data_IF_465488725903
#
_entry.id   IF_465488725903
#
_cell.length_a   1.000
_cell.length_b   1.000
_cell.length_c   1.000
_cell.angle_alpha   90.00
_cell.angle_beta   90.00
_cell.angle_gamma   90.00
#
_symmetry.space_group_name_H-M   'P 1'
#
loop_
_entity.id
_entity.type
_entity.pdbx_description
1 polymer ?
#
# COMPACT_ATOMS: atom_id res chain seq x y z
N UNK A 1 45.39 -13.85 -16.28
CA UNK A 1 43.38 -13.60 -16.26
C UNK A 1 43.11 -13.79 -15.10
N UNK A 2 43.03 -12.78 -14.68
CA UNK A 2 42.47 -13.20 -12.66
C UNK A 2 40.35 -13.21 -13.00
N UNK A 3 40.17 -14.54 -12.51
CA UNK A 3 38.47 -14.84 -12.13
C UNK A 3 37.36 -13.45 -11.94
N UNK A 4 36.53 -13.32 -12.67
CA UNK A 4 35.48 -12.52 -12.58
C UNK A 4 34.66 -12.73 -10.54
N UNK A 5 33.68 -11.33 -10.01
CA UNK A 5 33.94 -11.55 -8.63
C UNK A 5 32.83 -11.95 -9.02
N UNK A 6 32.54 -13.15 -7.81
CA UNK A 6 31.01 -13.84 -7.89
C UNK A 6 30.14 -13.28 -7.14
N UNK A 7 28.81 -13.60 -7.55
CA UNK A 7 27.16 -12.88 -7.39
C UNK A 7 27.31 -11.76 -5.91
N UNK A 8 26.64 -10.69 -5.52
CA UNK A 8 26.57 -9.80 -4.96
C UNK A 8 25.47 -10.41 -3.30
N UNK A 9 25.72 -10.57 -2.28
CA UNK A 9 24.87 -10.76 -1.76
C UNK A 9 23.66 -10.61 -1.30
N UNK A 10 22.82 -10.67 -2.13
CA UNK A 10 21.69 -10.40 -1.87
C UNK A 10 20.40 -11.17 -0.88
N UNK A 11 20.55 -12.15 -0.81
CA UNK A 11 19.87 -13.57 -0.27
C UNK A 11 19.76 -13.23 1.24
N UNK A 12 20.99 -12.78 2.05
CA UNK A 12 20.93 -12.79 3.44
C UNK A 12 20.30 -11.37 3.89
N UNK A 13 19.94 -10.30 3.29
CA UNK A 13 19.44 -9.42 3.73
C UNK A 13 17.99 -9.39 3.61
N UNK A 14 17.63 -10.14 2.38
CA UNK A 14 16.34 -10.16 2.01
C UNK A 14 15.43 -11.38 3.00
N UNK A 15 16.50 -12.19 3.61
CA UNK A 15 16.07 -13.33 4.28
C UNK A 15 15.60 -12.86 5.20
N UNK A 16 16.93 -12.03 6.37
CA UNK A 16 16.61 -11.09 7.45
C UNK A 16 15.30 -10.37 7.28
N UNK A 17 14.83 -9.58 6.37
CA UNK A 17 13.95 -8.64 6.21
C UNK A 17 12.36 -9.46 6.31
N UNK A 18 12.79 -10.68 5.70
CA UNK A 18 11.49 -11.39 5.35
C UNK A 18 11.29 -12.53 6.85
N UNK A 19 12.23 -12.24 7.82
CA UNK A 19 11.68 -13.38 9.17
C UNK A 19 11.23 -12.20 10.71
N UNK A 20 12.25 -11.20 10.07
CA UNK A 20 11.36 -9.69 10.87
C UNK A 20 9.84 -9.49 10.79
N UNK A 21 10.10 -9.29 9.13
CA UNK A 21 8.24 -9.04 8.67
C UNK A 21 7.24 -9.93 9.41
N UNK A 22 7.66 -11.39 8.95
CA UNK A 22 7.01 -12.35 9.65
C UNK A 22 6.57 -12.37 11.02
N UNK A 23 7.33 -12.12 12.12
CA UNK A 23 7.63 -12.22 13.57
C UNK A 23 6.90 -10.55 13.73
N UNK A 24 7.01 -9.65 13.10
CA UNK A 24 6.09 -8.78 13.19
C UNK A 24 4.84 -8.41 13.13
N UNK A 25 4.19 -9.62 12.00
CA UNK A 25 2.81 -9.85 11.64
C UNK A 25 2.39 -10.61 13.06
N UNK A 26 2.94 -12.08 12.95
CA UNK A 26 2.88 -12.67 14.61
C UNK A 26 2.48 -12.40 15.47
N UNK A 27 3.24 -11.15 15.79
CA UNK A 27 3.38 -10.63 16.92
C UNK A 27 2.25 -9.35 16.70
N UNK A 28 1.90 -8.69 16.23
CA UNK A 28 0.30 -7.98 15.44
C UNK A 28 -0.63 -8.94 16.20
N UNK A 29 -0.73 -10.19 15.39
CA UNK A 29 -1.98 -10.81 15.65
C UNK A 29 -2.22 -11.40 16.96
N UNK A 30 -0.93 -11.37 17.59
CA UNK A 30 -0.64 -12.24 19.05
C UNK A 30 -0.95 -11.31 20.26
N UNK A 31 -0.43 -10.04 19.77
CA UNK A 31 -1.33 -8.90 20.98
C UNK A 31 -1.07 -7.54 21.10
N UNK A 32 -1.61 -6.82 21.59
CA UNK A 32 -1.85 -5.73 21.33
C UNK A 32 -0.78 -4.49 21.02
N UNK A 33 -0.77 -3.63 19.97
CA UNK A 33 0.14 -3.12 19.41
C UNK A 33 1.31 -2.48 20.32
N UNK A 34 0.60 -1.45 21.38
CA UNK A 34 0.94 -0.83 22.26
C UNK A 34 2.48 -1.64 23.26
N UNK A 35 1.94 -3.24 23.49
CA UNK A 35 3.04 -3.74 23.98
C UNK A 35 3.65 -5.02 23.00
N UNK A 36 4.59 -4.22 22.05
CA UNK A 36 4.80 -4.74 21.08
C UNK A 36 6.22 -4.12 20.88
N UNK A 37 7.28 -4.57 21.16
CA UNK A 37 8.48 -3.71 21.29
C UNK A 37 10.21 -4.65 20.30
N UNK A 38 10.57 -3.71 20.00
CA UNK A 38 12.03 -3.96 19.03
C UNK A 38 12.74 -5.57 20.02
N UNK A 39 13.02 -5.77 20.93
CA UNK A 39 13.70 -6.59 21.46
C UNK A 39 12.76 -7.93 21.20
N UNK A 40 11.16 -7.89 21.43
CA UNK A 40 10.67 -8.95 21.27
C UNK A 40 10.73 -9.53 19.85
N UNK A 41 10.44 -8.46 19.24
CA UNK A 41 10.77 -8.75 17.35
C UNK A 41 11.62 -9.55 16.87
N UNK A 42 12.77 -8.99 17.77
CA UNK A 42 14.58 -9.17 17.39
C UNK A 42 14.28 -10.73 17.95
N UNK A 43 13.83 -11.12 18.91
CA UNK A 43 14.02 -12.66 19.28
C UNK A 43 13.21 -13.53 18.81
N UNK A 44 11.70 -13.20 18.60
CA UNK A 44 11.29 -13.61 17.48
C UNK A 44 11.90 -14.24 16.22
N UNK A 45 12.56 -13.42 16.02
CA UNK A 45 12.68 -13.26 14.32
C UNK A 45 14.16 -13.84 14.11
N UNK A 46 14.92 -14.31 15.50
CA UNK A 46 16.17 -15.11 15.43
C UNK A 46 17.67 -13.79 15.12
N UNK A 47 17.18 -12.94 15.72
CA UNK A 47 18.59 -11.16 14.73
C UNK A 47 18.52 -10.14 16.27
N UNK A 48 19.63 -9.70 16.22
CA UNK A 48 19.66 -8.81 17.20
C UNK A 48 19.06 -7.06 17.35
N UNK A 49 18.43 -7.20 18.10
CA UNK A 49 18.07 -5.55 18.19
C UNK A 49 18.55 -4.58 17.50
N UNK A 50 20.04 -4.76 17.44
CA UNK A 50 20.34 -3.75 16.56
C UNK A 50 20.53 -3.85 15.06
N UNK A 51 20.35 -4.97 14.78
CA UNK A 51 19.77 -5.08 13.54
C UNK A 51 18.49 -4.80 12.84
N UNK A 52 17.49 -4.42 13.95
CA UNK A 52 16.41 -3.95 13.37
C UNK A 52 16.30 -2.55 13.44
N UNK A 53 17.14 -2.16 14.41
CA UNK A 53 17.68 -0.33 14.78
C UNK A 53 18.16 0.41 13.47
N UNK A 54 18.87 -0.16 13.27
CA UNK A 54 20.32 -0.06 11.97
C UNK A 54 19.22 -0.25 10.98
N UNK A 55 18.23 -0.52 10.23
CA UNK A 55 17.62 -0.60 8.93
C UNK A 55 16.35 0.09 8.92
N UNK A 56 15.54 -0.20 10.46
CA UNK A 56 14.28 0.73 10.22
C UNK A 56 14.70 2.12 11.12
N UNK A 57 15.59 2.34 12.10
CA UNK A 57 15.72 3.45 13.12
C UNK A 57 14.91 2.70 14.46
N UNK A 58 13.12 2.92 14.13
CA UNK A 58 12.21 2.60 15.25
C UNK A 58 11.47 1.55 14.51
N UNK A 59 10.76 1.42 15.80
CA UNK A 59 9.79 0.18 15.82
C UNK A 59 8.17 1.05 14.65
N UNK A 60 7.43 2.57 14.40
CA UNK A 60 6.97 2.95 13.74
C UNK A 60 6.95 2.62 12.32
N UNK A 61 8.85 2.83 11.75
CA UNK A 61 9.32 2.52 10.45
C UNK A 61 9.09 1.30 10.27
N UNK A 62 9.67 0.35 10.95
CA UNK A 62 8.99 -1.08 10.42
C UNK A 62 7.41 -1.54 10.77
N UNK A 63 6.69 -0.86 11.62
CA UNK A 63 5.75 -1.30 10.90
C UNK A 63 4.65 -1.09 9.64
N UNK A 64 5.60 0.20 9.46
CA UNK A 64 4.74 0.84 7.84
C UNK A 64 5.34 -0.27 7.13
N UNK A 65 6.63 -0.68 7.26
CA UNK A 65 7.43 -1.61 5.69
C UNK A 65 6.81 -2.25 6.24
N UNK A 66 6.22 -2.92 7.22
CA UNK A 66 5.17 -4.44 7.07
C UNK A 66 3.99 -3.91 6.31
N UNK A 67 3.53 -2.92 6.63
CA UNK A 67 1.76 -2.37 6.40
C UNK A 67 2.32 -2.60 4.38
N UNK A 68 3.54 -1.57 3.89
CA UNK A 68 3.72 -1.57 2.78
C UNK A 68 3.82 -2.96 1.74
N UNK A 69 3.95 -3.65 2.71
CA UNK A 69 4.62 -5.20 2.17
C UNK A 69 3.05 -5.49 1.84
N UNK A 70 2.35 -5.25 2.79
CA UNK A 70 0.66 -6.06 2.58
C UNK A 70 -0.38 -5.19 1.56
N UNK A 71 0.15 -3.60 1.60
CA UNK A 71 -0.46 -2.99 0.17
C UNK A 71 -0.22 -3.04 -1.07
N UNK A 72 0.68 -4.03 -0.94
CA UNK A 72 1.33 -4.05 -2.27
C UNK A 72 0.35 -5.14 -3.10
N UNK A 73 0.25 -4.48 -4.62
CA UNK A 73 -0.93 -5.75 -4.91
C UNK A 73 -0.26 -7.12 -5.28
N UNK A 74 -1.01 -8.20 -5.01
CA UNK A 74 -0.36 -9.49 -5.56
C UNK A 74 -0.78 -9.84 -7.16
N UNK A 75 -1.63 -9.34 -7.73
CA UNK A 75 -2.30 -9.27 -8.87
C UNK A 75 -2.50 -8.32 -9.77
N UNK A 76 -2.49 -7.91 -10.81
CA UNK A 76 -2.65 -6.90 -11.95
C UNK A 76 -4.62 -7.36 -11.62
N UNK A 77 -4.78 -5.76 -12.07
CA UNK A 77 -6.59 -5.36 -12.22
C UNK A 77 -7.41 -6.64 -13.37
N UNK A 78 -8.44 -6.66 -12.63
CA UNK A 78 -9.47 -8.00 -13.44
C UNK A 78 -9.76 -6.99 -14.81
N UNK A 79 -9.98 -7.74 -15.46
CA UNK A 79 -10.12 -7.64 -16.92
C UNK A 79 -11.81 -7.99 -16.81
N UNK A 80 -12.73 -6.92 -17.08
CA UNK A 80 -14.01 -7.47 -17.09
C UNK A 80 -14.56 -7.01 -18.61
N UNK A 81 -13.91 -6.36 -19.31
CA UNK A 81 -13.97 -6.12 -20.66
C UNK A 81 -14.20 -4.73 -21.08
N UNK A 82 -14.41 -4.30 -19.99
CA UNK A 82 -14.39 -2.25 -19.86
C UNK A 82 -13.80 -1.68 -18.95
N UNK A 83 -13.22 -0.75 -19.19
CA UNK A 83 -12.38 0.46 -18.41
C UNK A 83 -13.35 0.45 -17.52
N UNK A 84 -14.74 0.71 -17.38
CA UNK A 84 -15.40 1.26 -16.10
C UNK A 84 -16.10 0.13 -15.12
N UNK A 85 -15.91 -1.17 -16.06
CA UNK A 85 -16.15 -2.36 -14.88
C UNK A 85 -14.77 -2.68 -14.61
N UNK A 86 -13.48 -2.35 -14.83
CA UNK A 86 -12.53 -2.78 -14.38
C UNK A 86 -12.56 -2.10 -13.20
N UNK A 87 -12.64 -0.44 -13.15
CA UNK A 87 -12.62 0.44 -12.32
C UNK A 87 -13.50 0.01 -10.96
N UNK A 88 -14.74 -0.17 -11.52
CA UNK A 88 -15.24 -0.83 -10.27
C UNK A 88 -15.22 -1.78 -9.44
N UNK A 89 -14.84 -2.86 -10.21
CA UNK A 89 -14.10 -4.12 -9.67
C UNK A 89 -12.73 -3.61 -8.46
N UNK A 90 -12.06 -2.92 -9.75
CA UNK A 90 -10.61 -2.68 -8.51
C UNK A 90 -11.31 -1.47 -7.23
N UNK A 91 -12.03 -0.91 -7.55
CA UNK A 91 -12.65 -0.23 -6.19
C UNK A 91 -13.67 -0.53 -5.20
N UNK A 92 -14.00 -1.92 -5.67
CA UNK A 92 -14.96 -2.41 -4.26
C UNK A 92 -13.34 -3.56 -3.69
N UNK A 93 -12.84 -3.83 -4.75
CA UNK A 93 -11.59 -5.00 -3.93
C UNK A 93 -10.74 -3.80 -2.93
N UNK A 94 -10.13 -2.29 -3.29
CA UNK A 94 -10.00 -1.76 -2.88
C UNK A 94 -10.34 -1.01 -1.39
N UNK A 95 -11.81 -0.94 -1.36
CA UNK A 95 -12.76 -0.39 -0.36
C UNK A 95 -12.93 -1.93 0.83
N UNK A 96 -12.83 -2.90 0.35
CA UNK A 96 -12.97 -4.09 0.79
C UNK A 96 -11.86 -4.39 1.88
N UNK A 97 -10.78 -4.20 0.92
CA UNK A 97 -9.23 -4.73 1.71
C UNK A 97 -9.24 -3.60 2.41
N UNK A 98 -9.06 -2.25 2.27
CA UNK A 98 -8.76 -0.92 3.14
C UNK A 98 -10.36 -0.81 4.65
N UNK A 99 -11.41 -1.32 4.36
CA UNK A 99 -12.03 -1.19 5.16
C UNK A 99 -11.65 -2.58 6.32
N UNK A 100 -11.50 -3.24 5.90
CA UNK A 100 -10.93 -4.70 7.04
C UNK A 100 -10.05 -4.24 8.23
N UNK A 101 -10.19 -4.92 9.28
CA UNK A 101 -9.41 -4.55 10.25
C UNK A 101 -7.63 -4.03 10.51
N UNK A 102 -7.49 -5.23 9.87
CA UNK A 102 -5.63 -5.10 9.31
C UNK A 102 -5.73 -3.87 8.06
N UNK A 103 -6.26 -3.47 7.42
CA UNK A 103 -6.34 -2.61 6.16
C UNK A 103 -6.09 -1.31 6.83
N UNK A 104 -7.06 -0.98 7.66
CA UNK A 104 -7.17 0.12 8.80
C UNK A 104 -5.40 0.18 9.31
N UNK A 105 -5.45 -0.84 9.78
CA UNK A 105 -4.34 -1.22 11.06
C UNK A 105 -2.87 -0.66 9.93
N UNK A 106 -2.95 -1.01 8.56
CA UNK A 106 -1.60 -0.49 7.63
C UNK A 106 -1.92 0.61 7.44
N UNK A 107 -3.26 1.29 6.59
CA UNK A 107 -3.51 2.85 6.76
C UNK A 107 -2.66 3.71 7.67
N UNK A 108 -3.23 3.02 8.99
CA UNK A 108 -2.42 4.02 10.50
C UNK A 108 -0.97 3.92 9.99
N UNK A 109 -0.82 2.87 9.93
CA UNK A 109 0.83 2.81 10.28
C UNK A 109 1.90 3.35 8.87
N UNK A 110 1.17 3.17 7.91
CA UNK A 110 1.57 4.06 7.02
C UNK A 110 1.25 5.91 7.48
N UNK A 111 0.42 6.35 7.71
CA UNK A 111 -0.01 7.40 7.94
C UNK A 111 1.16 8.38 9.17
N UNK A 112 1.62 7.22 10.13
CA UNK A 112 2.28 7.65 11.02
C UNK A 112 3.73 7.76 10.58
N UNK A 113 4.48 7.17 9.85
CA UNK A 113 5.91 6.86 9.07
C UNK A 113 6.14 8.14 8.46
N UNK A 114 7.59 8.08 8.80
CA UNK A 114 8.54 9.14 8.02
C UNK A 114 8.88 8.45 6.49
N UNK A 115 8.54 7.45 6.29
CA UNK A 115 8.66 6.75 4.85
C UNK A 115 8.25 7.91 3.82
N UNK A 116 8.39 8.83 3.41
CA UNK A 116 8.03 9.16 2.16
C UNK A 116 9.07 9.25 0.73
N UNK A 117 8.76 8.91 -0.13
CA UNK A 117 9.64 8.88 -1.34
C UNK A 117 9.24 10.54 -1.91
N UNK A 118 10.21 11.29 -2.07
CA UNK A 118 10.27 12.43 -2.88
C UNK A 118 9.98 12.18 -4.37
N UNK A 119 8.71 12.72 -5.12
CA UNK A 119 7.84 13.38 -5.87
C UNK A 119 8.62 14.14 -6.91
N UNK A 120 8.78 13.68 -8.16
CA UNK A 120 9.25 14.88 -9.58
C UNK A 120 8.66 16.04 -8.85
N UNK A 121 7.69 16.33 -8.74
CA UNK A 121 6.99 17.96 -8.09
C UNK A 121 7.68 18.22 -6.92
N UNK A 122 8.74 17.60 -5.86
CA UNK A 122 9.06 17.56 -4.86
C UNK A 122 8.24 17.46 -4.00
N UNK A 123 6.75 17.31 -3.88
CA UNK A 123 6.12 17.23 -2.59
C UNK A 123 6.67 15.19 -2.30
N UNK A 124 6.45 15.10 -0.49
CA UNK A 124 6.84 14.04 -0.15
C UNK A 124 5.53 12.92 -0.42
N UNK A 125 5.51 12.02 -0.67
CA UNK A 125 4.32 10.93 -1.08
C UNK A 125 4.61 9.76 -0.20
N UNK A 126 3.58 9.37 0.46
CA UNK A 126 3.83 7.77 0.84
C UNK A 126 4.24 6.94 -0.09
N UNK A 127 4.88 5.81 0.18
CA UNK A 127 4.92 4.68 -1.06
C UNK A 127 4.13 4.21 -1.53
N UNK A 128 2.66 3.89 -0.78
CA UNK A 128 1.94 3.06 -1.28
C UNK A 128 0.64 4.13 -1.80
N UNK A 129 1.28 5.54 -2.40
CA UNK A 129 0.20 5.87 -3.40
C UNK A 129 0.73 5.57 -4.40
N UNK A 130 1.62 5.07 -4.79
CA UNK A 130 2.02 4.78 -6.06
C UNK A 130 1.70 3.46 -6.43
N UNK A 131 1.39 2.15 -5.64
CA UNK A 131 0.53 1.15 -5.78
C UNK A 131 -1.15 1.57 -6.60
N UNK A 132 -1.87 2.50 -5.75
CA UNK A 132 -2.73 2.41 -6.53
C UNK A 132 -3.14 2.99 -7.85
N UNK A 133 -1.92 4.13 -7.81
CA UNK A 133 -1.71 4.94 -8.92
C UNK A 133 -1.25 3.47 -10.38
N UNK A 134 -0.97 2.97 -10.18
CA UNK A 134 -0.11 1.64 -11.32
C UNK A 134 -0.86 1.05 -11.32
N UNK A 135 -1.89 0.61 -10.83
CA UNK A 135 -3.53 -0.21 -11.20
C UNK A 135 -3.92 0.85 -11.44
N UNK A 136 -4.66 2.08 -11.46
CA UNK A 136 -5.20 2.95 -12.07
C UNK A 136 -5.18 3.23 -13.56
N UNK A 137 -3.72 3.45 -13.67
CA UNK A 137 -2.46 3.59 -15.13
C UNK A 137 -2.85 1.95 -15.73
N UNK A 138 -2.70 1.04 -15.20
CA UNK A 138 -3.33 -0.11 -15.71
C UNK A 138 -4.38 -0.52 -16.50
N UNK A 139 -5.31 0.23 -15.96
CA UNK A 139 -6.68 -0.23 -15.99
C UNK A 139 -7.01 0.84 -17.15
N UNK A 140 -6.87 1.70 -16.76
CA UNK A 140 -6.83 3.58 -17.98
C UNK A 140 -6.19 3.26 -19.25
N UNK A 141 -5.36 2.57 -19.21
CA UNK A 141 -4.33 1.80 -20.39
C UNK A 141 -4.63 1.12 -21.65
N UNK A 142 -6.09 0.05 -21.04
CA UNK A 142 -6.51 -0.81 -21.99
C UNK A 142 -7.90 0.31 -22.45
N UNK A 143 -8.32 1.66 -22.36
CA UNK A 143 -9.15 2.24 -23.04
C UNK A 143 -8.56 2.87 -24.07
N UNK A 144 -8.87 4.59 -24.22
CA UNK A 144 -8.52 5.71 -25.38
C UNK A 144 -7.70 6.38 -24.24
N UNK A 145 -6.45 6.61 -24.29
CA UNK A 145 -5.31 7.68 -23.56
C UNK A 145 -6.48 8.85 -23.35
N UNK A 146 -6.60 9.12 -22.07
CA UNK A 146 -7.12 10.57 -21.89
C UNK A 146 -6.10 11.30 -20.62
N UNK A 147 -5.51 12.01 -20.88
CA UNK A 147 -4.82 12.84 -19.61
C UNK A 147 -5.33 13.39 -18.34
N UNK A 148 -4.61 12.84 -17.31
CA UNK A 148 -5.08 13.49 -16.07
C UNK A 148 -6.00 12.76 -15.59
N UNK A 149 -6.82 11.56 -16.46
CA UNK A 149 -7.88 10.93 -15.45
C UNK A 149 -7.48 10.31 -14.15
N UNK A 150 -5.87 9.45 -14.74
CA UNK A 150 -5.17 8.66 -13.41
C UNK A 150 -5.87 9.54 -11.93
N UNK A 151 -4.98 11.06 -11.85
CA UNK A 151 -5.43 12.23 -10.63
C UNK A 151 -6.99 12.18 -10.42
N UNK A 152 -7.40 12.25 -11.55
CA UNK A 152 -9.07 12.32 -11.41
C UNK A 152 -9.86 11.40 -10.42
N UNK A 153 -9.10 9.81 -10.91
CA UNK A 153 -10.03 8.77 -10.34
C UNK A 153 -9.32 8.68 -8.74
N UNK A 154 -8.15 9.13 -8.48
CA UNK A 154 -7.13 9.00 -7.31
C UNK A 154 -8.21 10.43 -6.14
N UNK A 155 -8.72 10.95 -6.96
CA UNK A 155 -9.29 12.21 -6.41
C UNK A 155 -11.03 11.81 -5.78
N UNK A 156 -11.58 11.15 -6.85
CA UNK A 156 -13.03 11.27 -6.73
C UNK A 156 -13.51 10.13 -6.31
N UNK A 157 -12.37 8.85 -6.29
CA UNK A 157 -12.93 7.64 -5.96
C UNK A 157 -11.89 7.16 -4.64
N UNK A 158 -9.96 6.89 -4.99
CA UNK A 158 -9.75 6.74 -3.57
C UNK A 158 -9.63 7.78 -2.46
N UNK A 159 -9.77 8.84 -2.57
CA UNK A 159 -9.74 9.77 -1.67
C UNK A 159 -10.71 9.73 -0.71
N UNK A 160 -11.98 9.72 -1.20
CA UNK A 160 -13.12 9.62 -0.15
C UNK A 160 -13.31 8.47 0.53
N UNK A 161 -13.16 7.46 -0.29
CA UNK A 161 -12.81 5.86 0.44
C UNK A 161 -11.95 6.38 1.81
N UNK A 162 -10.90 6.49 1.38
CA UNK A 162 -9.67 6.60 2.32
C UNK A 162 -10.15 7.47 3.99
N UNK A 163 -10.80 8.93 3.04
CA UNK A 163 -11.15 9.55 4.01
C UNK A 163 -12.26 8.90 4.95
N UNK A 164 -13.36 8.39 4.27
CA UNK A 164 -14.47 7.98 5.34
C UNK A 164 -13.69 6.84 6.36
N UNK A 165 -12.86 6.20 6.02
CA UNK A 165 -11.92 4.83 6.39
C UNK A 165 -11.21 5.10 7.66
N UNK A 166 -10.11 6.08 7.55
CA UNK A 166 -9.96 7.15 8.32
C UNK A 166 -10.40 7.81 9.66
N UNK A 167 -11.59 8.37 9.13
CA UNK A 167 -12.07 9.22 10.13
C UNK A 167 -13.56 8.75 10.60
N UNK A 168 -13.33 7.31 10.78
CA UNK A 168 -14.92 6.31 11.47
C UNK A 168 -15.99 6.38 10.74
N UNK A 169 -16.62 7.51 9.44
CA UNK A 169 -17.61 8.17 8.87
C UNK A 169 -18.57 6.78 8.42
N UNK A 170 -19.95 7.17 8.38
CA UNK A 170 -20.43 5.92 7.82
C UNK A 170 -19.92 5.34 6.58
N UNK A 171 -20.13 3.49 6.51
CA UNK A 171 -19.70 2.81 5.49
C UNK A 171 -19.93 3.29 3.91
N UNK A 172 -19.31 3.59 3.21
CA UNK A 172 -19.30 3.42 1.72
C UNK A 172 -20.19 2.36 1.20
N UNK A 173 -21.60 2.01 0.91
CA UNK A 173 -22.09 0.98 0.15
C UNK A 173 -20.87 0.98 -0.88
N UNK A 174 -20.91 -0.82 -1.18
CA UNK A 174 -20.67 -1.11 -2.62
C UNK A 174 -21.20 -0.30 -4.01
N UNK A 175 -22.59 -0.08 -3.95
CA UNK A 175 -23.03 0.67 -5.15
C UNK A 175 -22.85 2.05 -5.02
N UNK A 176 -22.58 2.76 -4.55
CA UNK A 176 -22.06 3.83 -3.86
C UNK A 176 -20.29 3.60 -4.81
N UNK A 177 -19.68 3.11 -4.75
CA UNK A 177 -18.44 3.20 -5.22
C UNK A 177 -18.75 3.26 -6.70
N UNK A 178 -19.99 2.32 -7.76
CA UNK A 178 -19.93 2.26 -8.88
C UNK A 178 -20.17 3.95 -9.37
N UNK A 179 -21.15 4.45 -8.53
CA UNK A 179 -21.33 6.31 -8.39
C UNK A 179 -19.75 6.82 -8.86
N UNK A 180 -19.40 6.73 -7.50
CA UNK A 180 -17.79 7.60 -7.67
C UNK A 180 -17.58 7.43 -9.15
N UNK A 181 -16.98 5.88 -9.11
CA UNK A 181 -16.30 5.58 -10.80
C UNK A 181 -16.99 6.83 -11.76
N UNK A 182 -18.21 6.46 -11.89
CA UNK A 182 -19.11 7.15 -13.01
C UNK A 182 -18.88 8.33 -12.95
N UNK A 183 -18.84 9.42 -12.19
CA UNK A 183 -18.65 10.77 -11.65
C UNK A 183 -17.08 11.03 -12.21
N UNK A 184 -15.98 9.78 -11.68
CA UNK A 184 -14.71 10.60 -12.25
C UNK A 184 -14.75 10.10 -13.57
N UNK A 185 -15.34 9.12 -14.24
CA UNK A 185 -14.77 9.02 -15.76
C UNK A 185 -15.73 10.22 -16.63
N UNK A 186 -16.96 10.50 -16.06
CA UNK A 186 -17.78 11.59 -16.43
C UNK A 186 -17.25 13.07 -16.84
N UNK A 187 -16.30 13.32 -16.14
CA UNK A 187 -15.58 14.62 -15.76
C UNK A 187 -14.36 14.63 -16.37
N UNK A 188 -13.93 13.46 -16.87
CA UNK A 188 -12.83 13.45 -17.49
C UNK A 188 -13.57 13.32 -19.24
N UNK A 189 -14.29 13.21 -19.70
CA UNK A 189 -14.71 13.38 -21.15
C UNK A 189 -15.16 14.92 -21.15
N UNK A 190 -15.11 15.75 -20.15
CA UNK A 190 -15.92 16.88 -20.70
C UNK A 190 -14.07 18.27 -20.54
N UNK A 191 -12.92 17.90 -19.97
CA UNK A 191 -11.93 18.61 -20.23
C UNK A 191 -11.46 18.52 -21.80
#
# INVERSE_FOLDING_TARGET
MSPAPGPRPGGRSARIQQAVHASTRKLLDERDRADITVPMIAADAGVTPSTIYRRWGDITELFADVALERLHPDAPPRETGSVRGDLVAWAQDYLEEMSSPVGRAALRDVVMSADTVRSEDGTNQFRCATFCRTQIETILGRGEPVQGVVEHVIDHVVAPIIYRILFDLDPLEADRVGELVDHALDAAVRV
#
